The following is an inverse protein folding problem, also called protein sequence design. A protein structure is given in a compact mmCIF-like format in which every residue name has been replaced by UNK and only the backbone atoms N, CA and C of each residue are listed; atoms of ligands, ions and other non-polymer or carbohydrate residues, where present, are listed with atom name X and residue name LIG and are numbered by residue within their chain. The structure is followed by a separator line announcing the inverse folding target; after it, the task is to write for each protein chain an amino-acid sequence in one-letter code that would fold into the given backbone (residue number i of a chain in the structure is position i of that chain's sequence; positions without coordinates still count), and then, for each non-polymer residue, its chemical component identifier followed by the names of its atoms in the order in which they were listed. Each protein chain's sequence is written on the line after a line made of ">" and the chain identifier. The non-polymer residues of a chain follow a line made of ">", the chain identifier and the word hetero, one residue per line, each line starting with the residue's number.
data_IF_969688347448
#
_entry.id   IF_969688347448
#
_cell.length_a   1.000
_cell.length_b   1.000
_cell.length_c   1.000
_cell.angle_alpha   90.00
_cell.angle_beta   90.00
_cell.angle_gamma   90.00
#
_symmetry.space_group_name_H-M   'P 1'
#
loop_
_entity.id
_entity.type
_entity.pdbx_description
1 polymer ?
#
# COMPACT_ATOMS: atom_id res chain seq x y z
N UNK A 1 15.73 -1.95 -0.64
CA UNK A 1 15.30 -2.92 -2.16
C UNK A 1 13.98 -3.56 -1.62
N UNK A 2 12.77 -3.60 -2.59
CA UNK A 2 11.39 -4.69 -2.60
C UNK A 2 12.05 -6.41 -1.85
N UNK A 3 11.29 -6.65 -0.66
CA UNK A 3 11.23 -7.99 -0.35
C UNK A 3 9.69 -8.22 -0.44
N UNK A 4 9.73 -9.75 -0.42
CA UNK A 4 8.30 -10.31 -0.17
C UNK A 4 7.03 -9.63 0.45
N UNK A 5 7.87 -9.39 1.79
CA UNK A 5 6.67 -8.92 2.62
C UNK A 5 6.69 -6.93 2.44
N UNK A 6 7.54 -6.39 2.29
CA UNK A 6 8.01 -5.03 1.66
C UNK A 6 6.73 -4.99 0.82
N UNK A 7 6.26 -5.96 -0.40
CA UNK A 7 5.73 -5.38 -1.19
C UNK A 7 4.28 -5.96 -1.19
N UNK A 8 4.23 -6.90 -0.47
CA UNK A 8 2.45 -7.32 0.14
C UNK A 8 2.36 -5.96 1.19
N UNK A 9 2.84 -5.31 2.26
CA UNK A 9 2.43 -4.44 2.85
C UNK A 9 2.33 -3.32 2.21
N UNK A 10 3.19 -3.07 1.08
CA UNK A 10 2.92 -1.87 0.20
C UNK A 10 1.17 -1.84 -0.65
N UNK A 11 1.04 -3.21 -0.81
CA UNK A 11 -0.29 -3.34 -1.68
C UNK A 11 -1.72 -3.34 -0.27
N UNK A 12 -1.35 -3.76 1.03
CA UNK A 12 -2.65 -3.88 2.00
C UNK A 12 -2.47 -2.57 2.30
N UNK A 13 -1.75 -1.39 2.36
CA UNK A 13 -1.29 -0.08 3.22
C UNK A 13 -2.07 0.78 1.95
N UNK A 14 -1.62 0.47 0.30
CA UNK A 14 -1.99 1.61 -0.24
C UNK A 14 -3.17 1.57 -0.61
N UNK A 15 -4.30 0.26 -0.39
CA UNK A 15 -5.75 0.01 -0.98
C UNK A 15 -6.43 0.97 0.32
N UNK A 16 -6.24 0.40 1.50
CA UNK A 16 -6.80 1.18 2.68
C UNK A 16 -6.35 2.99 2.52
N UNK A 17 -5.10 3.42 2.10
CA UNK A 17 -5.27 4.70 1.74
C UNK A 17 -6.68 4.84 0.82
N UNK A 18 -6.75 4.30 -0.68
CA UNK A 18 -7.31 4.83 -1.41
C UNK A 18 -9.01 4.21 -0.64
N UNK A 19 -9.00 3.89 -0.18
CA UNK A 19 -10.37 3.62 0.34
C UNK A 19 -10.94 4.61 1.45
N UNK A 20 -9.68 4.63 2.14
CA UNK A 20 -10.31 6.50 2.74
C UNK A 20 -10.03 7.40 2.03
N UNK A 21 -9.24 7.99 0.78
CA UNK A 21 -9.57 8.99 0.00
C UNK A 21 -10.83 8.83 -1.12
N UNK A 22 -10.93 7.86 -1.52
CA UNK A 22 -11.88 7.83 -2.61
C UNK A 22 -12.98 7.11 -2.33
N UNK A 23 -13.60 6.27 -1.00
CA UNK A 23 -14.97 5.80 -0.42
C UNK A 23 -14.69 4.12 -1.65
N UNK A 24 -13.53 3.76 -2.24
CA UNK A 24 -13.47 2.57 -3.16
C UNK A 24 -14.15 2.36 -4.54
N UNK A 25 -14.40 3.96 -5.23
CA UNK A 25 -14.61 4.29 -6.24
C UNK A 25 -13.60 3.71 -7.13
N UNK A 26 -12.53 3.31 -7.09
CA UNK A 26 -11.85 2.72 -7.58
C UNK A 26 -9.86 3.60 -7.61
N UNK A 27 -8.99 2.77 -8.41
CA UNK A 27 -7.51 3.44 -8.00
C UNK A 27 -7.14 4.34 -9.51
N UNK A 28 -7.31 5.14 -9.21
CA UNK A 28 -6.99 6.64 -9.84
C UNK A 28 -5.38 6.57 -10.14
N UNK A 29 -4.58 5.97 -9.93
CA UNK A 29 -3.13 5.69 -10.00
C UNK A 29 -2.82 4.48 -10.27
N UNK A 30 -3.64 3.13 -11.14
CA UNK A 30 -3.32 2.16 -10.95
C UNK A 30 -1.91 1.51 -11.87
N UNK A 31 -1.42 2.18 -12.76
CA UNK A 31 -0.39 1.96 -13.60
C UNK A 31 0.72 2.61 -13.10
N UNK A 32 0.54 3.68 -12.34
CA UNK A 32 1.96 3.96 -11.42
C UNK A 32 2.09 3.19 -10.02
N UNK A 33 0.95 3.24 -9.03
CA UNK A 33 0.98 1.91 -7.85
C UNK A 33 1.84 0.74 -8.53
N UNK A 34 1.25 0.02 -9.64
CA UNK A 34 2.03 -1.07 -9.87
C UNK A 34 3.15 -1.14 -10.25
N UNK A 35 3.79 0.03 -10.71
CA UNK A 35 5.36 0.58 -10.79
C UNK A 35 6.20 0.91 -9.82
N UNK A 36 5.58 1.99 -9.05
CA UNK A 36 6.00 2.53 -8.06
C UNK A 36 5.14 2.52 -6.87
N UNK A 37 5.05 1.31 -6.01
CA UNK A 37 3.76 1.04 -5.35
C UNK A 37 4.31 2.20 -3.78
N UNK A 38 5.45 2.13 -3.48
CA UNK A 38 5.82 3.22 -2.23
C UNK A 38 6.08 4.34 -2.08
N UNK A 39 6.39 4.73 -3.59
CA UNK A 39 5.84 6.36 -3.94
C UNK A 39 5.03 6.78 -3.80
N UNK A 40 3.95 6.46 -4.43
CA UNK A 40 2.52 6.55 -4.73
C UNK A 40 1.92 6.34 -3.20
N UNK A 41 1.99 5.06 -2.12
CA UNK A 41 1.91 5.04 -1.02
C UNK A 41 2.55 6.33 -0.04
N UNK A 42 3.47 6.58 -0.41
CA UNK A 42 3.80 7.83 0.57
C UNK A 42 3.52 9.19 -0.14
N UNK A 43 3.05 9.42 -1.39
CA UNK A 43 2.20 10.55 -1.72
C UNK A 43 0.60 10.79 -1.07
N UNK A 44 0.61 9.75 -1.12
CA UNK A 44 -1.15 9.75 -0.65
C UNK A 44 -1.39 9.18 0.79
N UNK A 45 -0.73 8.99 1.76
CA UNK A 45 -0.56 8.32 3.19
C UNK A 45 -1.19 9.86 3.82
N UNK A 46 -0.35 10.95 3.45
CA UNK A 46 -0.09 12.24 4.25
C UNK A 46 -1.59 12.53 4.14
N UNK A 47 -2.13 12.42 3.35
CA UNK A 47 -3.76 13.57 2.51
C UNK A 47 -4.69 12.21 3.05
N UNK A 48 -4.46 10.50 3.38
CA UNK A 48 -5.27 10.09 3.88
C UNK A 48 -5.52 10.34 5.55
N UNK A 49 -4.41 10.39 6.07
CA UNK A 49 -4.45 10.77 7.36
C UNK A 49 -4.96 11.92 8.00
N UNK A 50 -4.86 13.09 6.55
CA UNK A 50 -5.74 14.14 7.06
C UNK A 50 -7.39 14.20 6.91
N UNK A 51 -8.12 13.11 6.49
CA UNK A 51 -8.95 12.45 6.22
C UNK A 51 -9.71 11.89 7.64
N UNK A 52 -8.70 10.84 7.59
CA UNK A 52 -9.10 10.30 8.85
C UNK A 52 -7.94 8.83 8.92
N UNK A 53 -7.09 9.10 9.73
CA UNK A 53 -6.15 7.50 9.95
C UNK A 53 -7.31 6.30 10.69
N UNK A 54 -7.02 5.14 10.36
CA UNK A 54 -7.23 4.13 10.38
C UNK A 54 -6.55 3.76 11.41
N UNK A 55 -6.75 3.25 12.63
CA UNK A 55 -5.73 1.91 13.89
C UNK A 55 -5.01 1.38 12.81
N UNK A 56 -5.84 0.62 11.65
CA UNK A 56 -5.46 -0.78 10.77
C UNK A 56 -4.36 -0.13 10.30
N UNK A 57 -4.46 1.20 9.15
CA UNK A 57 -3.25 1.69 8.60
C UNK A 57 -2.22 2.13 9.12
N UNK A 58 -2.47 2.74 10.27
CA UNK A 58 -1.49 3.46 11.08
C UNK A 58 -0.33 1.98 11.69
N UNK A 59 -1.12 0.51 12.07
CA UNK A 59 -0.50 -0.22 12.38
C UNK A 59 0.46 -0.68 11.00
N UNK A 60 -0.24 -1.04 9.93
CA UNK A 60 0.68 -1.54 8.66
C UNK A 60 1.38 -0.44 8.47
N UNK A 61 1.27 0.72 7.70
CA UNK A 61 2.64 1.81 7.77
C UNK A 61 3.95 1.69 9.34
N UNK A 62 3.42 1.44 10.44
CA UNK A 62 4.53 1.48 11.09
C UNK A 62 4.92 -0.22 11.02
N UNK A 63 4.35 -1.20 10.57
CA UNK A 63 5.36 -2.20 10.36
C UNK A 63 6.06 -2.06 9.26
N UNK A 64 5.39 -1.46 7.85
CA UNK A 64 6.43 -1.55 6.98
C UNK A 64 7.15 -0.23 6.69
N UNK A 65 7.15 0.49 7.80
CA UNK A 65 8.48 1.54 7.69
C UNK A 65 9.70 1.05 8.84
N UNK A 66 9.09 -0.19 9.83
CA UNK A 66 10.28 -1.10 10.23
C UNK A 66 10.97 -2.06 9.69
N UNK A 67 10.43 -2.39 9.02
CA UNK A 67 11.38 -3.07 7.42
C UNK A 67 12.30 -2.49 6.63
N UNK A 68 11.59 -1.29 6.24
CA UNK A 68 12.34 -0.29 5.73
C UNK A 68 13.81 0.61 6.17
N UNK A 69 14.81 -0.29 5.80
CA UNK A 69 16.56 0.88 5.76
C UNK A 69 16.26 2.12 5.35
N UNK A 70 16.76 3.26 6.12
CA UNK A 70 16.71 4.64 5.95
C UNK A 70 17.15 4.52 4.25
N UNK A 71 18.37 4.00 4.56
CA UNK A 71 18.91 4.03 2.73
C UNK A 71 18.62 3.34 1.89
N UNK A 72 17.49 2.67 1.92
CA UNK A 72 16.80 1.81 0.70
C UNK A 72 15.01 2.76 0.60
N UNK A 73 14.94 3.98 1.49
CA UNK A 73 13.67 4.59 1.07
C UNK A 73 13.87 5.15 -0.62
N UNK A 74 15.19 5.83 -0.28
CA UNK A 74 15.58 6.66 -1.85
C UNK A 74 15.48 5.45 -3.29
N UNK A 75 15.80 4.18 -3.32
CA UNK A 75 15.46 3.11 -4.31
C UNK A 75 14.00 2.84 -4.19
N UNK A 76 13.69 2.56 -2.92
CA UNK A 76 11.92 2.33 -2.48
C UNK A 76 10.86 3.35 -4.08
N UNK A 77 11.73 4.77 -3.52
CA UNK A 77 10.44 5.98 -4.26
C UNK A 77 10.88 5.75 -5.84
N UNK A 78 12.20 5.81 -6.12
CA UNK A 78 12.89 6.24 -7.63
C UNK A 78 12.44 5.16 -8.42
N UNK A 79 13.24 3.77 -7.93
CA UNK A 79 13.25 2.67 -8.82
C UNK A 79 11.86 1.96 -8.83
N UNK A 80 11.54 1.08 -10.13
CA UNK A 80 10.28 0.67 -10.20
C UNK A 80 10.33 -0.59 -9.53
N UNK A 81 9.03 -1.14 -9.08
CA UNK A 81 9.04 -2.45 -8.61
C UNK A 81 9.70 -3.75 -9.36
N UNK A 82 10.58 -4.79 -8.23
CA UNK A 82 10.84 -5.86 -9.24
C UNK A 82 9.76 -6.52 -9.92
N UNK A 83 10.10 -6.99 -11.00
CA UNK A 83 9.07 -8.01 -11.40
C UNK A 83 8.74 -9.27 -10.47
N UNK A 84 9.33 -9.92 -10.30
CA UNK A 84 9.31 -10.66 -9.19
C UNK A 84 8.36 -10.85 -7.99
N UNK A 85 8.43 -9.15 -7.46
CA UNK A 85 7.41 -8.32 -6.41
C UNK A 85 6.44 -8.61 -6.96
N UNK A 86 5.85 -7.75 -7.99
CA UNK A 86 4.61 -7.47 -8.81
C UNK A 86 3.34 -8.36 -7.75
N UNK A 87 3.64 -9.91 -8.14
CA UNK A 87 2.88 -10.86 -7.53
C UNK A 87 2.71 -10.38 -6.03
N UNK A 88 3.36 -9.90 -5.53
CA UNK A 88 3.50 -10.14 -3.69
C UNK A 88 2.60 -8.61 -3.20
N UNK A 89 2.85 -7.50 -4.18
CA UNK A 89 2.33 -6.05 -4.05
C UNK A 89 0.38 -6.85 -4.54
N UNK A 90 0.41 -7.78 -5.24
CA UNK A 90 -1.13 -7.86 -5.74
C UNK A 90 -2.03 -8.97 -4.52
N UNK A 91 -1.12 -9.67 -3.98
CA UNK A 91 -1.02 -10.78 -2.75
C UNK A 91 -2.36 -9.83 -1.32
N UNK A 92 -1.05 -8.41 -1.10
CA UNK A 92 -1.22 -7.39 -0.26
C UNK A 92 -2.76 -6.76 -0.90
N UNK A 93 -2.98 -6.53 -2.07
CA UNK A 93 -4.02 -5.67 -2.72
C UNK A 93 -5.20 -6.64 -1.98
N UNK A 94 -5.37 -7.85 -3.21
CA UNK A 94 -6.35 -8.82 -2.71
C UNK A 94 -6.69 -9.19 -1.36
N UNK A 95 -5.63 -9.18 -0.41
CA UNK A 95 -5.90 -9.31 1.12
C UNK A 95 -6.89 -8.08 1.57
N UNK A 96 -7.07 -7.06 1.05
CA UNK A 96 -7.73 -5.82 1.73
C UNK A 96 -9.26 -6.04 1.12
N UNK A 97 -9.13 -6.47 -0.22
CA UNK A 97 -10.22 -6.97 -1.23
C UNK A 97 -11.12 -7.65 -0.19
N UNK A 98 -10.20 -9.30 0.22
CA UNK A 98 -11.28 -9.90 0.52
C UNK A 98 -11.48 -9.62 2.74
N UNK A 99 -11.24 -9.43 2.96
CA UNK A 99 -11.43 -9.05 4.32
C UNK A 99 -12.66 -7.95 4.06
N UNK A 100 -12.64 -6.79 3.20
CA UNK A 100 -13.79 -5.71 2.48
C UNK A 100 -15.15 -7.30 2.41
N UNK A 101 -15.11 -7.97 1.71
CA UNK A 101 -15.93 -8.93 1.66
C UNK A 101 -16.58 -10.01 2.49
N UNK A 102 -15.25 -9.96 3.43
CA UNK A 102 -15.95 -10.90 4.63
C UNK A 102 -16.97 -9.78 5.39
N UNK A 103 -16.73 -8.75 6.08
CA UNK A 103 -17.52 -7.47 6.43
C UNK A 103 -18.90 -7.36 5.89
N UNK A 104 -18.97 -7.38 4.78
CA UNK A 104 -20.40 -7.29 3.63
C UNK A 104 -21.25 -8.24 4.05
N UNK A 105 -20.89 -9.39 4.56
CA UNK A 105 -21.23 -10.56 4.82
C UNK A 105 -22.09 -10.94 6.06
N UNK A 106 -21.78 -9.85 7.45
CA UNK A 106 -22.29 -9.91 8.64
C UNK A 106 -23.77 -8.81 8.48
#
# INVERSE_FOLDING_TARGET
>A
MYTKEIAQLCGEAYYEVLKILNGAKGDVYSDASYRFPFRCLMLLYPRAIKIGATKTLDEKMGELMNLISPDDIKDLMEKPIQQSMILYYEIGRNKHLEKRKANERD
#
